data_IF_412203311019
#
_entry.id   IF_412203311019
#
_cell.length_a   1.000
_cell.length_b   1.000
_cell.length_c   1.000
_cell.angle_alpha   90.00
_cell.angle_beta   90.00
_cell.angle_gamma   90.00
#
_symmetry.space_group_name_H-M   'P 1'
#
loop_
_entity.id
_entity.type
_entity.pdbx_description
1 polymer ?
#
# COMPACT_ATOMS: atom_id res chain seq x y z
N UNK A 1 -5.77 -10.85 -7.33
CA UNK A 1 -4.94 -11.73 -6.66
C UNK A 1 -4.77 -10.43 -5.61
N UNK A 2 -4.65 -11.50 -4.13
CA UNK A 2 -4.61 -11.12 -2.89
C UNK A 2 -3.15 -10.56 -2.48
N UNK A 3 -3.36 -9.26 -1.92
CA UNK A 3 -1.75 -9.42 -1.81
C UNK A 3 -1.54 -9.55 0.08
N UNK A 4 -2.20 -9.33 1.27
CA UNK A 4 -1.92 -9.99 2.02
C UNK A 4 -3.75 -9.93 2.73
N UNK A 5 -4.05 -11.08 3.70
CA UNK A 5 -5.17 -11.15 4.39
C UNK A 5 -5.30 -10.89 5.84
N UNK A 6 -6.07 -10.53 6.23
CA UNK A 6 -6.07 -9.64 7.46
C UNK A 6 -6.55 -10.82 8.21
N UNK A 7 -6.74 -10.55 9.73
CA UNK A 7 -6.39 -11.44 10.79
C UNK A 7 -8.06 -11.47 11.06
N UNK A 8 -8.91 -10.61 10.26
CA UNK A 8 -10.73 -10.80 10.19
C UNK A 8 -10.89 -11.42 9.36
N UNK A 9 -9.56 -12.01 8.49
CA UNK A 9 -10.36 -12.97 7.03
C UNK A 9 -10.39 -11.72 5.69
N UNK A 10 -10.21 -10.73 5.66
CA UNK A 10 -10.64 -9.35 4.66
C UNK A 10 -9.14 -9.28 3.83
N UNK A 11 -9.58 -10.17 2.59
CA UNK A 11 -8.79 -9.81 1.21
C UNK A 11 -8.17 -8.58 0.68
N UNK A 12 -7.05 -8.03 1.16
CA UNK A 12 -6.85 -6.85 0.47
C UNK A 12 -6.03 -6.99 -1.20
N UNK A 13 -6.10 -6.44 -1.55
CA UNK A 13 -5.29 -6.01 -2.77
C UNK A 13 -5.45 -4.64 -3.04
N UNK A 14 -3.84 -4.04 -3.48
CA UNK A 14 -3.05 -3.39 -3.11
C UNK A 14 -3.51 -2.12 -4.86
N UNK A 15 -4.51 -1.15 -5.36
CA UNK A 15 -4.79 -0.48 -6.20
C UNK A 15 -3.13 0.74 -6.25
N UNK A 16 -1.95 0.64 -6.94
CA UNK A 16 -1.52 1.95 -6.44
C UNK A 16 -1.65 2.59 -7.91
N UNK A 17 -2.60 2.57 -8.42
CA UNK A 17 -3.20 3.86 -9.14
C UNK A 17 -3.79 4.65 -8.62
N UNK A 18 -4.15 4.45 -7.39
CA UNK A 18 -4.94 5.36 -6.23
C UNK A 18 -4.49 6.68 -5.59
N UNK A 19 -2.94 6.36 -5.97
CA UNK A 19 -1.57 7.32 -5.21
C UNK A 19 -0.73 7.26 -6.16
N UNK A 20 -0.16 8.40 -6.03
CA UNK A 20 1.21 9.17 -6.95
C UNK A 20 1.91 8.95 -6.09
N UNK A 21 3.46 9.07 -6.82
CA UNK A 21 4.37 8.53 -5.91
C UNK A 21 5.01 9.27 -4.46
N UNK A 22 4.12 11.02 -4.78
CA UNK A 22 4.46 12.09 -3.89
C UNK A 22 3.65 11.35 -2.34
N UNK A 23 2.44 11.34 -2.86
CA UNK A 23 1.53 10.58 -1.27
C UNK A 23 1.65 9.32 -1.23
N UNK A 24 2.72 8.25 -1.93
CA UNK A 24 3.40 7.12 -0.98
C UNK A 24 4.59 7.36 -0.25
N UNK A 25 5.60 8.46 -0.67
CA UNK A 25 6.22 9.14 0.16
C UNK A 25 5.93 9.74 1.07
N UNK A 26 4.80 10.40 1.26
CA UNK A 26 4.21 10.57 2.38
C UNK A 26 3.76 9.86 3.46
N UNK A 27 3.82 8.78 3.41
CA UNK A 27 2.90 7.26 3.96
C UNK A 27 3.99 7.05 4.68
N UNK A 28 5.51 7.56 4.57
CA UNK A 28 6.39 6.96 5.71
C UNK A 28 7.13 8.34 6.44
N UNK A 29 6.52 9.45 5.85
CA UNK A 29 6.82 10.62 6.56
C UNK A 29 6.29 10.93 7.80
N UNK A 30 7.47 11.35 9.10
CA UNK A 30 6.75 11.62 10.19
C UNK A 30 5.67 12.84 10.38
N UNK A 31 6.58 13.47 9.41
CA UNK A 31 5.26 15.39 9.49
C UNK A 31 4.77 15.00 8.70
N UNK A 32 4.67 13.81 7.73
CA UNK A 32 2.89 13.62 6.64
C UNK A 32 2.38 12.46 7.67
N UNK A 33 2.72 12.18 8.80
CA UNK A 33 1.70 10.94 8.97
C UNK A 33 0.54 11.54 9.87
N UNK A 34 -0.49 11.87 9.07
CA UNK A 34 -1.91 12.53 9.37
C UNK A 34 -3.24 11.75 8.99
N UNK A 35 -4.12 12.23 9.08
CA UNK A 35 -5.68 11.99 8.43
C UNK A 35 -5.59 11.49 7.13
N UNK A 36 -4.78 12.45 6.43
CA UNK A 36 -4.54 12.61 5.19
C UNK A 36 -3.83 11.28 4.15
N UNK A 37 -2.62 10.73 5.12
CA UNK A 37 -1.88 10.09 5.00
C UNK A 37 -2.71 8.54 4.87
N UNK A 38 -3.13 8.92 6.06
CA UNK A 38 -4.17 7.23 6.58
C UNK A 38 -5.49 7.09 5.38
N UNK A 39 -6.00 8.73 4.69
CA UNK A 39 -7.11 8.15 3.88
C UNK A 39 -6.61 7.68 2.54
N UNK A 40 -5.18 7.84 2.60
CA UNK A 40 -5.08 7.77 0.66
C UNK A 40 -4.37 6.04 1.21
N UNK A 41 -4.03 5.65 2.12
CA UNK A 41 -3.93 4.58 2.25
C UNK A 41 -5.20 3.01 2.21
N UNK A 42 -6.12 3.83 3.07
CA UNK A 42 -7.34 2.86 2.92
C UNK A 42 -7.85 2.72 1.49
N UNK A 43 -7.78 4.50 0.70
CA UNK A 43 -8.03 4.08 -0.82
C UNK A 43 -7.45 3.12 -1.40
N UNK A 44 -6.15 2.72 -1.13
CA UNK A 44 -4.91 1.92 -2.53
C UNK A 44 -5.91 0.71 -1.51
N UNK A 45 -5.89 0.74 -0.27
CA UNK A 45 -6.39 -0.78 0.34
C UNK A 45 -7.95 -1.13 0.25
N UNK A 46 -8.52 -0.25 -0.45
CA UNK A 46 -9.63 -0.69 -0.41
C UNK A 46 -10.49 -0.75 0.49
N UNK A 47 -10.12 0.32 1.71
CA UNK A 47 -11.07 0.13 3.05
C UNK A 47 -11.42 1.27 3.17
N UNK A 48 -12.56 1.05 3.66
CA UNK A 48 -12.86 2.64 4.62
C UNK A 48 -11.94 3.28 5.38
N UNK A 49 -12.31 4.44 5.66
CA UNK A 49 -11.31 5.05 6.48
C UNK A 49 -11.47 4.41 7.88
N UNK A 50 -13.23 4.11 8.16
CA UNK A 50 -12.96 4.15 9.62
C UNK A 50 -12.81 2.21 9.88
N UNK A 51 -12.30 1.87 9.15
CA UNK A 51 -12.12 0.12 8.97
C UNK A 51 -10.38 -0.06 9.21
N UNK A 52 -9.75 0.83 9.09
CA UNK A 52 -8.35 1.11 8.23
C UNK A 52 -8.39 1.61 9.93
N UNK A 53 -8.75 2.47 10.69
CA UNK A 53 -8.67 3.33 11.81
C UNK A 53 -9.10 1.97 13.33
N UNK A 54 -9.98 1.36 12.63
CA UNK A 54 -10.12 0.35 13.71
C UNK A 54 -9.47 -1.00 13.94
N UNK A 55 -8.16 -1.02 12.68
CA UNK A 55 -7.05 -2.11 12.80
C UNK A 55 -6.58 -2.31 14.34
N UNK A 56 -5.99 -3.38 14.41
CA UNK A 56 -5.19 -3.08 15.76
C UNK A 56 -3.52 -2.69 15.12
N UNK A 57 -2.69 -2.15 15.84
CA UNK A 57 -1.49 -1.53 15.33
C UNK A 57 -0.74 -3.09 14.87
N UNK A 58 -0.56 -4.16 14.89
CA UNK A 58 0.09 -4.70 14.66
C UNK A 58 -0.31 -5.13 13.14
N UNK A 59 -1.69 -5.11 13.00
CA UNK A 59 -2.04 -5.50 11.67
C UNK A 59 -2.14 -4.33 10.97
N UNK A 60 -1.88 -2.91 11.40
CA UNK A 60 -1.42 -1.71 10.53
C UNK A 60 -0.40 -2.27 10.00
N UNK A 61 0.80 -2.39 10.87
CA UNK A 61 2.20 -2.26 10.31
C UNK A 61 2.08 -3.54 9.54
N UNK A 62 1.79 -4.32 9.50
CA UNK A 62 1.40 -5.64 8.26
C UNK A 62 1.11 -5.38 7.40
N UNK A 63 0.00 -4.47 7.20
CA UNK A 63 -0.75 -3.92 5.88
C UNK A 63 0.19 -2.70 5.01
N UNK A 64 1.12 -1.88 6.01
CA UNK A 64 2.16 -0.92 5.58
C UNK A 64 3.16 -1.83 4.85
N UNK A 65 4.02 -2.58 5.77
CA UNK A 65 4.88 -3.54 5.07
C UNK A 65 4.27 -4.39 3.47
N UNK A 66 3.20 -4.63 3.54
CA UNK A 66 2.43 -5.41 2.37
C UNK A 66 2.32 -4.18 1.27
N UNK A 67 2.50 -3.07 1.60
CA UNK A 67 2.22 -1.98 0.67
C UNK A 67 3.38 -2.05 -0.06
N UNK A 68 4.15 -1.54 1.03
CA UNK A 68 5.57 -1.09 0.56
C UNK A 68 6.36 -2.20 -0.16
N UNK A 69 6.08 -3.90 0.06
CA UNK A 69 6.59 -5.02 -0.91
C UNK A 69 5.84 -4.75 -2.35
N UNK A 70 4.66 -4.20 -2.43
CA UNK A 70 3.89 -3.79 -3.44
C UNK A 70 4.26 -3.05 -4.73
N UNK A 71 4.49 -2.06 -3.68
CA UNK A 71 5.06 -0.81 -4.60
C UNK A 71 6.69 -0.90 -4.90
N UNK A 72 7.56 -1.99 -4.34
CA UNK A 72 8.89 -1.88 -4.85
C UNK A 72 8.82 -3.31 -6.22
N UNK A 73 7.92 -3.76 -6.17
CA UNK A 73 7.42 -5.24 -7.16
C UNK A 73 7.69 -4.58 -8.62
N UNK A 74 8.69 -4.82 -9.19
CA UNK A 74 8.87 -3.98 -10.54
C UNK A 74 7.32 -4.67 -11.46
N UNK A 75 7.19 -3.30 -12.03
CA UNK A 75 5.93 -3.33 -13.12
C UNK A 75 6.48 -4.91 -14.05
N UNK A 76 5.18 -5.48 -14.03
CA UNK A 76 5.44 -6.32 -15.34
C UNK A 76 4.58 -6.06 -16.34
N UNK A 77 5.47 -5.67 -17.58
CA UNK A 77 4.97 -5.50 -19.17
C UNK A 77 5.61 -6.30 -20.17
N UNK A 78 5.41 -6.86 -20.72
CA UNK A 78 5.17 -7.62 -21.93
C UNK A 78 6.53 -6.54 -22.68
N UNK A 79 5.71 -5.80 -23.04
CA UNK A 79 6.64 -4.76 -23.50
C UNK A 79 7.78 -4.00 -23.13
N UNK A 80 8.46 -3.92 -21.92
CA UNK A 80 9.48 -3.61 -21.22
C UNK A 80 10.62 -4.28 -21.28
N UNK A 81 11.76 -3.73 -21.10
CA UNK A 81 12.86 -4.90 -21.41
C UNK A 81 12.93 -5.23 -19.87
N UNK A 82 12.97 -6.73 -19.57
CA UNK A 82 13.20 -6.91 -18.30
C UNK A 82 14.84 -6.85 -17.40
N UNK A 83 15.46 -6.95 -18.21
CA UNK A 83 16.85 -5.76 -17.98
C UNK A 83 17.29 -4.95 -17.64
N UNK A 84 16.14 -4.12 -17.65
CA UNK A 84 16.36 -2.75 -17.75
C UNK A 84 16.27 -1.97 -16.05
N UNK A 85 16.42 -2.69 -15.30
CA UNK A 85 16.84 -2.46 -14.15
C UNK A 85 17.75 -2.27 -13.01
N UNK A 86 18.84 -3.55 -13.71
CA UNK A 86 19.96 -4.04 -13.31
C UNK A 86 20.96 -3.21 -13.11
N UNK A 87 21.01 -2.08 -13.36
CA UNK A 87 21.90 -1.29 -13.36
C UNK A 87 22.22 -0.85 -11.73
#
# INVERSE_FOLDING_TARGET
MTDIILENGKEITFDLSQMTFGQYLGLFDPKEADERSDKTLARVAGLEFKELKALPFTEYKRLIVALFRKAREPLIDPNLPSASISD
#
